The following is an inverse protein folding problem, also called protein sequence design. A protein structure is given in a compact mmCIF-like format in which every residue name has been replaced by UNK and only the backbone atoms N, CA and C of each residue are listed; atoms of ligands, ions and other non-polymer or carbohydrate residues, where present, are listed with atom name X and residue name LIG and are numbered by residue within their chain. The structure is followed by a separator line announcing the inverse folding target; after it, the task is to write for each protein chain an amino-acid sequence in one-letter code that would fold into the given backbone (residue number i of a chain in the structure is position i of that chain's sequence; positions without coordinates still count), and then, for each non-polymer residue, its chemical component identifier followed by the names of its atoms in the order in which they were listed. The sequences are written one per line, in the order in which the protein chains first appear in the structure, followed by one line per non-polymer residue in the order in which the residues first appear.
data_IF_807182281786
#
_entry.id   IF_807182281786
#
_cell.length_a   1.000
_cell.length_b   1.000
_cell.length_c   1.000
_cell.angle_alpha   90.00
_cell.angle_beta   90.00
_cell.angle_gamma   90.00
#
_symmetry.space_group_name_H-M   'P 1'
#
loop_
_entity.id
_entity.type
_entity.pdbx_description
1 polymer ?
#
# COMPACT_ATOMS: atom_id res chain seq x y z
N UNK A 1 20.62 -32.32 35.71
CA UNK A 1 20.63 -31.42 34.96
C UNK A 1 20.79 -31.29 33.45
N UNK A 2 19.35 -31.68 32.71
CA UNK A 2 19.77 -32.19 31.83
C UNK A 2 18.55 -32.10 30.75
N UNK A 3 17.46 -31.37 31.21
CA UNK A 3 15.93 -31.19 30.16
C UNK A 3 15.46 -29.69 30.51
N UNK A 4 16.68 -28.97 30.04
CA UNK A 4 16.08 -27.52 29.58
C UNK A 4 16.05 -27.12 28.17
N UNK A 5 16.52 -27.62 27.19
CA UNK A 5 16.96 -27.35 25.69
C UNK A 5 16.06 -28.18 24.70
N UNK A 6 14.68 -28.39 25.34
CA UNK A 6 13.82 -28.86 23.86
C UNK A 6 12.42 -28.18 23.58
N UNK A 7 12.75 -27.06 23.85
CA UNK A 7 11.19 -26.02 23.64
C UNK A 7 11.35 -25.74 22.23
N UNK A 8 10.66 -26.58 21.39
CA UNK A 8 10.27 -25.96 19.97
C UNK A 8 9.97 -24.78 20.02
N UNK A 9 10.98 -23.89 19.44
CA UNK A 9 10.32 -22.12 19.05
C UNK A 9 8.70 -22.08 18.88
N UNK A 10 8.05 -20.91 19.82
CA UNK A 10 7.12 -20.54 19.53
C UNK A 10 5.77 -20.38 18.60
N UNK A 11 6.98 -20.06 17.71
CA UNK A 11 6.28 -19.75 16.02
C UNK A 11 6.10 -20.78 15.57
N UNK A 12 6.51 -22.44 16.23
CA UNK A 12 6.07 -23.49 15.20
C UNK A 12 4.38 -24.34 15.79
N UNK A 13 4.37 -23.64 17.19
CA UNK A 13 2.98 -24.36 17.46
C UNK A 13 1.97 -22.61 16.53
N UNK A 14 2.32 -21.54 16.41
CA UNK A 14 1.56 -21.15 16.11
C UNK A 14 1.25 -21.33 14.53
N UNK A 15 2.82 -21.53 13.74
CA UNK A 15 1.99 -22.45 12.41
C UNK A 15 1.34 -23.46 12.49
N UNK A 16 1.10 -24.63 13.22
CA UNK A 16 0.44 -25.10 13.05
C UNK A 16 -0.86 -25.23 13.15
N UNK A 17 -1.12 -24.14 13.87
CA UNK A 17 -2.35 -23.59 14.24
C UNK A 17 -3.36 -23.42 13.20
N UNK A 18 -2.62 -22.88 12.19
CA UNK A 18 -2.80 -21.66 11.55
C UNK A 18 -3.14 -22.05 10.36
N UNK A 19 -2.51 -23.94 9.69
CA UNK A 19 -2.96 -24.70 8.93
C UNK A 19 -4.51 -25.20 9.12
N UNK A 20 -5.35 -25.08 10.16
CA UNK A 20 -6.58 -25.25 10.28
C UNK A 20 -7.48 -24.30 9.94
N UNK A 21 -6.80 -23.36 10.10
CA UNK A 21 -7.93 -21.79 10.15
C UNK A 21 -7.97 -21.04 8.37
N UNK A 22 -7.66 -21.54 7.59
CA UNK A 22 -7.46 -21.44 6.17
C UNK A 22 -8.47 -20.46 5.62
N UNK A 23 -9.48 -20.40 5.81
CA UNK A 23 -10.78 -19.99 5.42
C UNK A 23 -11.20 -18.74 5.70
N UNK A 24 -10.42 -18.33 7.16
CA UNK A 24 -10.98 -17.01 7.63
C UNK A 24 -10.31 -15.76 7.44
N UNK A 25 -8.82 -16.30 7.32
CA UNK A 25 -8.07 -15.23 7.31
C UNK A 25 -7.48 -14.84 5.97
N UNK A 26 -7.85 -15.43 5.08
CA UNK A 26 -7.65 -14.95 3.40
C UNK A 26 -8.51 -13.99 3.40
N UNK A 27 -9.93 -13.92 4.07
CA UNK A 27 -11.10 -12.93 3.63
C UNK A 27 -10.43 -11.35 4.25
N UNK A 28 -10.25 -11.57 5.58
CA UNK A 28 -10.00 -10.23 6.19
C UNK A 28 -8.21 -9.52 5.28
N UNK A 29 -7.55 -10.66 5.31
CA UNK A 29 -6.66 -10.16 4.53
C UNK A 29 -6.58 -9.51 3.18
N UNK A 30 -7.35 -10.32 2.34
CA UNK A 30 -8.11 -9.80 1.28
C UNK A 30 -8.88 -8.25 1.39
N UNK A 31 -9.34 -8.23 2.21
CA UNK A 31 -10.01 -6.69 2.54
C UNK A 31 -9.19 -6.06 2.61
N UNK A 32 -8.05 -6.07 3.34
CA UNK A 32 -6.85 -4.70 3.87
C UNK A 32 -6.24 -4.92 2.18
N UNK A 33 -5.91 -5.56 1.79
CA UNK A 33 -4.92 -5.47 0.09
C UNK A 33 -5.19 -5.46 -1.19
N UNK A 34 -6.43 -6.60 -0.81
CA UNK A 34 -7.76 -6.55 -2.37
C UNK A 34 -9.01 -6.07 -1.97
N UNK A 35 -9.26 -5.53 -3.04
CA UNK A 35 -11.09 -5.03 -3.05
C UNK A 35 -11.52 -6.58 -3.06
N UNK A 36 -12.53 -6.78 -2.73
CA UNK A 36 -13.46 -7.81 -3.17
C UNK A 36 -13.33 -8.95 -4.32
N UNK A 37 -12.84 -10.21 -4.04
CA UNK A 37 -12.61 -10.86 -5.22
C UNK A 37 -13.29 -11.23 -4.46
N UNK A 38 -14.97 -11.83 -4.94
CA UNK A 38 -15.80 -12.64 -4.70
C UNK A 38 -15.28 -14.06 -5.05
N UNK A 39 -14.53 -14.91 -4.19
CA UNK A 39 -14.56 -16.09 -5.44
C UNK A 39 -15.55 -16.98 -4.75
N UNK A 40 -16.50 -17.55 -5.84
CA UNK A 40 -17.17 -18.35 -5.75
C UNK A 40 -16.90 -19.78 -5.05
N UNK A 41 -17.02 -19.96 -3.70
CA UNK A 41 -16.75 -21.55 -3.18
C UNK A 41 -17.57 -22.38 -4.45
N UNK A 42 -17.36 -23.09 -5.17
CA UNK A 42 -17.50 -24.11 -5.76
C UNK A 42 -17.14 -25.58 -4.68
N UNK A 43 -18.14 -26.07 -3.67
CA UNK A 43 -18.14 -27.50 -3.45
C UNK A 43 -17.65 -28.63 -4.23
N UNK A 44 -16.40 -28.75 -4.35
CA UNK A 44 -15.88 -29.87 -4.89
C UNK A 44 -15.89 -31.03 -4.27
N UNK A 45 -16.97 -32.09 -4.92
CA UNK A 45 -17.32 -33.27 -4.30
C UNK A 45 -16.32 -34.48 -4.50
N UNK A 46 -15.53 -34.94 -3.70
CA UNK A 46 -14.23 -35.99 -3.79
C UNK A 46 -14.77 -36.55 -5.13
N UNK A 47 -14.19 -36.94 -6.15
CA UNK A 47 -14.48 -37.88 -6.87
C UNK A 47 -12.77 -38.42 -7.01
N UNK A 48 -12.91 -39.87 -6.76
CA UNK A 48 -11.92 -40.26 -6.85
C UNK A 48 -10.53 -40.29 -8.27
N UNK A 49 -9.75 -40.08 -8.05
CA UNK A 49 -9.11 -40.09 -9.56
C UNK A 49 -7.70 -41.03 -9.54
N UNK A 50 -7.57 -42.21 -10.21
CA UNK A 50 -6.55 -42.74 -10.52
C UNK A 50 -5.30 -42.19 -10.75
N UNK A 51 -3.93 -42.48 -10.25
CA UNK A 51 -2.54 -41.79 -10.67
C UNK A 51 -2.16 -41.80 -12.05
N UNK A 52 -2.65 -40.61 -13.20
CA UNK A 52 -1.71 -41.21 -14.22
C UNK A 52 -0.46 -40.89 -14.37
N UNK A 53 0.18 -41.13 -15.12
CA UNK A 53 1.79 -41.38 -15.10
C UNK A 53 2.48 -39.96 -15.77
N UNK A 54 3.92 -39.82 -14.96
CA UNK A 54 4.37 -39.01 -15.36
C UNK A 54 5.16 -38.64 -16.74
N UNK A 55 4.73 -36.94 -17.25
CA UNK A 55 5.54 -36.71 -18.29
C UNK A 55 6.10 -34.98 -17.99
N UNK A 56 7.37 -35.06 -18.28
CA UNK A 56 7.68 -33.92 -17.24
C UNK A 56 8.35 -33.05 -18.04
N UNK A 57 7.78 -31.79 -18.75
CA UNK A 57 8.22 -30.87 -19.15
C UNK A 57 7.90 -29.57 -18.03
N UNK A 58 8.96 -29.35 -17.23
CA UNK A 58 9.24 -28.03 -16.36
C UNK A 58 9.46 -27.11 -17.28
N UNK A 59 8.10 -26.20 -17.41
CA UNK A 59 8.02 -24.86 -17.63
C UNK A 59 8.32 -24.38 -16.17
N UNK A 60 9.67 -23.52 -16.44
CA UNK A 60 10.17 -23.12 -15.51
C UNK A 60 9.10 -21.77 -15.04
N UNK A 61 8.64 -21.25 -14.21
CA UNK A 61 7.77 -19.98 -13.75
C UNK A 61 8.62 -18.76 -14.52
N UNK A 62 8.16 -18.65 -15.29
CA UNK A 62 8.64 -17.03 -16.11
C UNK A 62 8.73 -15.99 -14.98
N UNK A 63 9.95 -15.44 -14.69
CA UNK A 63 10.39 -14.83 -13.58
C UNK A 63 9.77 -13.40 -14.27
N UNK A 64 8.99 -13.05 -13.55
CA UNK A 64 9.05 -11.44 -14.08
C UNK A 64 9.69 -10.30 -14.12
N UNK A 65 10.55 -10.15 -15.25
CA UNK A 65 11.65 -9.68 -14.96
C UNK A 65 10.68 -7.60 -15.42
N UNK A 66 10.56 -7.13 -14.50
CA UNK A 66 10.16 -5.80 -14.87
C UNK A 66 11.10 -5.27 -16.33
N UNK A 67 9.81 -4.62 -17.66
CA UNK A 67 10.42 -4.35 -18.55
C UNK A 67 11.10 -2.75 -18.22
N UNK A 68 12.32 -2.91 -18.25
CA UNK A 68 13.08 -1.70 -18.00
C UNK A 68 12.58 -0.94 -19.79
N UNK A 69 11.32 -0.48 -19.23
CA UNK A 69 11.30 1.17 -20.23
C UNK A 69 12.49 2.12 -19.61
N UNK A 70 13.25 1.97 -20.61
CA UNK A 70 14.37 2.89 -20.96
C UNK A 70 13.88 4.15 -20.77
N UNK A 71 13.60 5.44 -19.82
CA UNK A 71 12.90 6.69 -19.81
C UNK A 71 12.24 6.81 -19.02
N UNK A 72 11.35 6.46 -18.11
CA UNK A 72 10.28 7.02 -16.98
C UNK A 72 11.20 7.46 -16.12
N UNK A 73 11.36 8.37 -15.83
CA UNK A 73 11.87 9.38 -14.44
C UNK A 73 10.23 9.13 -13.23
N UNK A 74 9.17 9.08 -14.29
CA UNK A 74 8.15 9.81 -13.22
C UNK A 74 7.25 8.38 -13.21
N UNK A 75 7.46 8.58 -11.79
CA UNK A 75 6.27 7.49 -11.19
C UNK A 75 5.22 7.66 -11.14
N UNK A 76 4.32 9.03 -11.36
CA UNK A 76 3.43 9.13 -11.67
C UNK A 76 2.95 10.46 -12.70
N UNK A 77 2.12 9.95 -13.48
CA UNK A 77 1.99 11.08 -14.36
C UNK A 77 0.06 11.27 -14.89
N UNK A 78 0.30 12.32 -14.64
CA UNK A 78 -1.67 12.46 -14.67
C UNK A 78 -1.88 14.06 -16.06
N UNK A 79 -2.53 13.61 -16.35
CA UNK A 79 -3.18 14.39 -17.67
C UNK A 79 -4.37 14.55 -18.03
N UNK A 80 -4.97 15.96 -17.63
CA UNK A 80 -6.55 16.03 -17.73
C UNK A 80 -7.41 14.84 -16.73
N UNK A 81 -6.47 14.34 -15.63
CA UNK A 81 -7.64 13.22 -15.12
C UNK A 81 -8.82 13.78 -14.25
N UNK A 82 -9.89 13.42 -14.55
CA UNK A 82 -11.70 13.93 -13.29
C UNK A 82 -10.83 12.69 -12.66
N UNK A 83 -11.92 13.02 -11.36
CA UNK A 83 -12.11 11.85 -10.38
C UNK A 83 -13.41 12.59 -9.68
N UNK A 84 -14.37 11.02 -9.78
CA UNK A 84 -15.63 10.90 -9.70
C UNK A 84 -15.62 9.65 -8.01
N UNK A 85 -17.07 9.77 -7.39
CA UNK A 85 -17.28 9.29 -6.38
C UNK A 85 -18.05 8.21 -6.83
N UNK A 86 -18.02 7.02 -6.44
CA UNK A 86 -19.43 5.56 -7.39
C UNK A 86 -19.34 5.13 -6.25
N UNK A 87 -20.41 4.56 -5.90
CA UNK A 87 -20.62 3.35 -4.77
C UNK A 87 -19.99 1.83 -5.68
N UNK A 88 -19.60 1.94 -6.48
CA UNK A 88 -19.55 0.47 -7.19
C UNK A 88 -18.15 1.17 -8.10
N UNK A 89 -17.04 1.29 -7.97
CA UNK A 89 -15.80 1.77 -8.41
C UNK A 89 -14.83 0.76 -9.47
N UNK A 90 -15.66 -0.83 -9.35
CA UNK A 90 -15.09 -1.69 -10.10
C UNK A 90 -16.54 -2.72 -10.81
N UNK A 91 -17.58 -2.18 -10.79
CA UNK A 91 -19.33 -2.65 -10.94
C UNK A 91 -19.09 -2.82 -12.46
N UNK A 92 -20.05 -3.64 -12.82
CA UNK A 92 -20.39 -3.71 -14.32
C UNK A 92 -21.37 -2.68 -14.95
N UNK A 93 -21.10 -1.92 -14.71
CA UNK A 93 -21.95 -0.50 -15.26
C UNK A 93 -20.87 0.13 -16.02
N UNK A 94 -21.71 0.38 -17.47
CA UNK A 94 -20.71 1.11 -18.36
C UNK A 94 -20.20 2.57 -17.94
N UNK A 95 -19.19 2.89 -18.02
CA UNK A 95 -18.44 4.13 -18.06
C UNK A 95 -19.42 5.32 -18.19
N UNK A 96 -19.90 5.33 -19.24
CA UNK A 96 -22.05 6.40 -19.25
C UNK A 96 -22.76 6.40 -18.03
N UNK A 97 -22.98 5.08 -17.67
CA UNK A 97 -23.53 5.19 -15.67
C UNK A 97 -22.68 6.04 -14.99
N UNK A 98 -22.05 5.83 -14.95
CA UNK A 98 -20.31 6.02 -14.09
C UNK A 98 -20.47 7.55 -13.94
N UNK A 99 -20.54 8.09 -15.06
CA UNK A 99 -20.45 9.44 -15.22
C UNK A 99 -21.16 10.27 -14.61
N UNK A 100 -22.70 9.45 -14.95
CA UNK A 100 -24.35 9.92 -14.80
C UNK A 100 -24.58 10.06 -13.13
N UNK A 101 -24.38 8.97 -12.43
CA UNK A 101 -24.48 9.16 -11.31
C UNK A 101 -23.01 9.26 -10.07
N UNK A 102 -21.92 9.40 -10.47
CA UNK A 102 -20.70 9.72 -9.90
C UNK A 102 -20.53 11.26 -9.25
N UNK A 103 -20.44 11.38 -8.17
CA UNK A 103 -20.32 12.45 -7.72
C UNK A 103 -18.94 13.36 -7.89
N UNK A 104 -18.91 14.46 -8.84
CA UNK A 104 -17.44 15.24 -9.25
C UNK A 104 -16.79 15.49 -7.86
N UNK A 105 -15.61 15.00 -8.04
CA UNK A 105 -14.10 15.10 -6.31
C UNK A 105 -13.55 16.25 -7.02
N UNK A 106 -12.50 15.71 -8.39
CA UNK A 106 -11.58 16.76 -8.61
C UNK A 106 -11.88 16.52 -9.99
N UNK A 107 -11.62 17.36 -10.50
CA UNK A 107 -11.20 17.69 -12.12
C UNK A 107 -10.10 18.77 -13.12
N UNK A 108 -9.80 18.00 -13.83
CA UNK A 108 -8.59 18.55 -14.98
C UNK A 108 -7.37 18.16 -14.07
N UNK A 109 -6.58 17.13 -13.60
CA UNK A 109 -5.30 17.13 -12.49
C UNK A 109 -4.83 17.00 -13.95
N UNK A 110 -3.22 17.74 -13.64
CA UNK A 110 -2.15 17.87 -14.63
C UNK A 110 -1.15 17.59 -13.20
N UNK A 111 -0.36 16.83 -13.30
CA UNK A 111 1.16 16.69 -12.22
C UNK A 111 1.52 15.63 -12.48
N UNK A 112 3.09 15.35 -12.26
CA UNK A 112 4.03 14.38 -12.07
C UNK A 112 4.68 14.34 -11.21
N UNK A 113 5.13 13.14 -10.82
CA UNK A 113 5.73 12.81 -9.49
C UNK A 113 6.85 11.78 -9.96
N UNK A 114 8.17 12.38 -9.88
CA UNK A 114 8.90 11.35 -10.00
C UNK A 114 9.60 10.61 -8.97
N UNK A 115 10.90 9.37 -9.52
CA UNK A 115 11.25 8.47 -8.12
C UNK A 115 12.18 9.27 -7.19
N UNK A 116 12.21 9.49 -6.23
CA UNK A 116 12.97 9.87 -4.88
C UNK A 116 12.20 11.20 -4.61
N UNK A 117 10.79 11.54 -5.02
CA UNK A 117 10.68 13.01 -4.47
C UNK A 117 9.57 12.70 -3.56
N UNK A 118 9.44 13.47 -2.48
CA UNK A 118 8.73 13.53 -1.55
C UNK A 118 7.92 14.75 -1.56
N UNK A 119 6.62 14.76 -1.91
CA UNK A 119 5.22 15.45 -2.09
C UNK A 119 4.35 15.55 -1.09
N UNK A 120 3.90 16.48 -0.48
CA UNK A 120 2.50 16.76 0.00
C UNK A 120 1.35 17.30 -0.57
N UNK A 121 -0.29 16.73 -0.18
CA UNK A 121 -0.69 16.71 -0.45
C UNK A 121 -1.71 17.84 0.56
N UNK A 122 -1.83 19.20 0.96
CA UNK A 122 -2.58 19.72 1.49
C UNK A 122 -4.07 20.22 1.31
N UNK A 123 -5.07 21.02 1.84
CA UNK A 123 -6.11 21.09 1.48
C UNK A 123 -7.72 20.90 2.69
N UNK A 124 -8.26 21.60 2.73
CA UNK A 124 -9.70 21.01 3.53
C UNK A 124 -9.98 19.83 3.55
N UNK A 125 -10.23 19.22 4.75
CA UNK A 125 -11.27 18.21 5.08
C UNK A 125 -12.23 18.03 4.01
N UNK A 126 -12.47 17.10 3.03
CA UNK A 126 -13.47 16.59 2.24
C UNK A 126 -12.82 17.23 0.74
N UNK A 127 -11.51 17.27 0.38
CA UNK A 127 -10.98 17.91 -0.49
C UNK A 127 -10.62 17.64 -1.60
N UNK A 128 -10.55 16.09 -1.67
CA UNK A 128 -10.58 15.19 -2.67
C UNK A 128 -9.24 14.65 -2.42
N UNK A 129 -8.29 15.04 -1.67
CA UNK A 129 -7.02 14.19 -1.41
C UNK A 129 -6.79 13.01 -1.27
N UNK A 130 -7.54 12.31 -0.24
CA UNK A 130 -7.60 11.03 -0.05
C UNK A 130 -8.53 10.09 -1.63
N UNK A 131 -9.60 11.03 -2.02
CA UNK A 131 -9.79 10.15 -3.62
C UNK A 131 -8.90 10.22 -4.81
N UNK A 132 -7.72 11.47 -4.43
CA UNK A 132 -7.02 11.02 -5.30
C UNK A 132 -6.38 9.79 -5.19
N UNK A 133 -5.73 9.71 -3.86
CA UNK A 133 -4.76 8.57 -3.38
C UNK A 133 -5.30 7.27 -3.54
N UNK A 134 -6.86 7.16 -3.58
CA UNK A 134 -7.72 5.56 -3.76
C UNK A 134 -7.68 5.61 -5.55
N UNK A 135 -7.39 6.42 -5.83
CA UNK A 135 -7.45 6.26 -7.75
C UNK A 135 -6.37 5.93 -8.04
N UNK A 136 -4.64 6.54 -7.51
CA UNK A 136 -3.85 5.86 -7.91
C UNK A 136 -2.77 4.79 -7.56
N UNK A 137 -3.77 4.16 -6.30
CA UNK A 137 -3.74 2.69 -6.29
C UNK A 137 -5.02 1.93 -6.70
N UNK A 138 -5.76 2.04 -7.65
CA UNK A 138 -6.68 2.01 -8.59
C UNK A 138 -7.88 1.04 -7.06
N UNK A 139 -8.63 2.19 -6.21
CA UNK A 139 -9.53 1.88 -4.87
C UNK A 139 -10.65 2.38 -6.17
N UNK A 140 -10.47 3.41 -6.55
CA UNK A 140 -11.64 4.28 -7.33
C UNK A 140 -10.75 4.18 -8.86
N UNK A 141 -11.57 3.72 -9.74
CA UNK A 141 -11.85 3.49 -11.26
C UNK A 141 -11.24 5.06 -11.59
N UNK A 142 -10.05 5.23 -12.71
CA UNK A 142 -10.15 6.22 -13.75
C UNK A 142 -11.11 6.24 -14.85
N UNK A 143 -11.72 7.18 -14.70
CA UNK A 143 -13.10 7.19 -16.20
C UNK A 143 -12.10 8.15 -16.77
N UNK A 144 -11.90 9.68 -16.96
CA UNK A 144 -11.17 10.11 -18.10
C UNK A 144 -10.11 10.97 -17.11
N UNK A 145 -9.09 11.34 -18.69
CA UNK A 145 -7.32 11.67 -18.33
C UNK A 145 -7.06 10.17 -18.74
N UNK A 146 -5.75 10.62 -18.50
CA UNK A 146 -4.68 10.09 -18.58
C UNK A 146 -3.77 9.67 -17.47
N UNK A 147 -3.98 8.08 -16.82
CA UNK A 147 -3.38 7.77 -15.46
C UNK A 147 -2.27 6.86 -15.67
N UNK A 148 -0.76 7.39 -15.68
CA UNK A 148 -0.06 6.06 -14.75
C UNK A 148 0.88 6.26 -13.88
N UNK A 149 0.65 5.29 -13.46
CA UNK A 149 1.16 4.94 -11.94
C UNK A 149 2.14 3.50 -11.58
N UNK A 150 3.13 3.86 -11.26
CA UNK A 150 4.34 2.55 -11.39
C UNK A 150 4.60 1.77 -11.96
N UNK A 151 4.44 2.35 -13.94
CA UNK A 151 4.22 1.57 -14.91
C UNK A 151 3.21 0.92 -15.44
N UNK A 152 1.55 1.52 -15.10
CA UNK A 152 0.47 1.09 -15.13
C UNK A 152 0.27 2.23 -15.53
N UNK A 153 -0.98 2.25 -16.66
CA UNK A 153 -1.88 2.54 -17.31
C UNK A 153 -3.49 2.48 -16.62
N UNK A 154 -4.19 3.75 -16.04
CA UNK A 154 -4.87 3.43 -14.64
C UNK A 154 -6.15 2.94 -15.52
N UNK A 155 -6.32 3.87 -16.85
CA UNK A 155 -7.49 3.77 -17.93
C UNK A 155 -7.66 2.18 -18.07
N UNK A 156 -6.35 2.00 -18.79
CA UNK A 156 -6.42 0.12 -19.00
C UNK A 156 -6.68 -1.14 -18.40
N UNK A 157 -6.40 -0.25 -17.06
CA UNK A 157 -5.81 -1.31 -16.14
C UNK A 157 -7.55 -2.43 -15.88
N UNK A 158 -6.57 -3.62 -16.28
CA UNK A 158 -7.94 -5.02 -16.10
C UNK A 158 -7.66 -5.31 -14.15
N UNK A 159 -9.08 -5.81 -13.96
CA UNK A 159 -8.96 -6.10 -12.47
C UNK A 159 -7.87 -6.91 -11.61
N UNK A 160 -7.76 -8.40 -12.75
CA UNK A 160 -6.62 -9.14 -12.44
C UNK A 160 -5.15 -8.29 -12.29
N UNK A 161 -5.24 -7.24 -12.87
CA UNK A 161 -3.71 -6.79 -12.92
C UNK A 161 -3.74 -5.67 -11.72
N UNK A 162 -5.04 -5.32 -11.02
CA UNK A 162 -4.15 -4.23 -9.90
C UNK A 162 -3.81 -5.10 -8.75
N UNK A 163 -3.71 -6.12 -8.56
CA UNK A 163 -2.46 -7.01 -7.58
C UNK A 163 -1.72 -6.86 -8.03
N UNK A 164 -0.98 -6.21 -9.05
CA UNK A 164 0.20 -6.11 -9.56
C UNK A 164 0.61 -4.67 -9.44
N UNK A 165 0.03 -3.57 -9.54
CA UNK A 165 0.01 -2.25 -9.49
C UNK A 165 0.22 -2.37 -7.65
N UNK A 166 -0.87 -2.60 -6.98
CA UNK A 166 -0.62 -2.43 -5.44
C UNK A 166 0.63 -3.28 -5.06
N UNK A 167 1.44 -3.97 -5.57
CA UNK A 167 2.53 -4.74 -5.16
C UNK A 167 4.04 -3.83 -5.25
N UNK A 168 3.55 -2.52 -6.14
CA UNK A 168 4.80 -1.73 -6.78
C UNK A 168 4.25 -0.41 -5.86
N UNK A 169 2.75 -0.38 -5.15
CA UNK A 169 2.81 0.89 -4.02
C UNK A 169 2.58 0.37 -2.67
N UNK A 170 3.23 1.15 -1.88
CA UNK A 170 3.27 0.86 -0.68
C UNK A 170 1.87 1.58 0.11
N UNK A 171 1.10 1.09 0.99
CA UNK A 171 0.24 2.38 1.25
C UNK A 171 -0.03 2.02 2.93
N UNK A 172 -0.34 3.34 3.28
CA UNK A 172 0.32 3.63 4.82
C UNK A 172 -1.30 4.46 4.98
N UNK A 173 -2.15 3.69 5.43
CA UNK A 173 -3.74 4.64 6.02
C UNK A 173 -3.17 5.25 7.24
N UNK A 174 -4.72 6.05 7.18
CA UNK A 174 -4.88 6.95 8.80
C UNK A 174 -5.10 5.75 9.81
N UNK A 175 -6.11 5.10 9.76
CA UNK A 175 -5.99 4.11 11.07
C UNK A 175 -5.12 2.83 10.47
N UNK A 176 -4.27 2.10 11.35
CA UNK A 176 -2.74 1.53 11.59
C UNK A 176 -3.20 0.08 10.26
N UNK A 177 -5.14 -0.20 10.50
CA UNK A 177 -4.75 -1.87 10.17
C UNK A 177 -4.44 -2.86 10.49
N UNK A 178 -3.63 -3.04 11.56
CA UNK A 178 -3.21 -4.05 11.83
C UNK A 178 -3.91 -5.03 12.80
N UNK A 179 -2.96 -6.37 12.45
CA UNK A 179 -3.72 -7.62 13.02
C UNK A 179 -3.52 -7.44 14.65
N UNK A 180 -4.30 -7.11 15.41
CA UNK A 180 -4.08 -7.07 16.46
C UNK A 180 -3.98 -7.99 17.48
N UNK A 181 -4.59 -9.38 16.86
CA UNK A 181 -3.98 -10.94 17.24
C UNK A 181 -2.81 -11.39 17.03
N UNK A 182 -1.88 -10.38 16.39
CA UNK A 182 -0.58 -11.01 15.66
C UNK A 182 0.55 -10.40 15.82
N UNK A 183 1.64 -11.00 16.52
CA UNK A 183 2.91 -9.81 16.63
C UNK A 183 3.27 -9.28 15.09
N UNK A 184 4.31 -8.17 15.42
CA UNK A 184 4.83 -7.59 14.81
C UNK A 184 5.47 -8.46 13.40
N UNK A 185 6.02 -9.31 13.74
CA UNK A 185 6.96 -10.17 12.59
C UNK A 185 5.38 -10.77 11.71
N UNK A 186 4.91 -11.35 12.11
CA UNK A 186 3.49 -11.97 11.78
C UNK A 186 2.90 -11.19 10.73
N UNK A 187 2.39 -9.82 11.66
CA UNK A 187 1.56 -8.75 10.40
C UNK A 187 2.77 -8.47 9.09
N UNK A 188 3.64 -8.70 8.94
CA UNK A 188 4.82 -8.30 8.48
C UNK A 188 4.85 -9.84 7.24
N UNK A 189 4.59 -10.74 8.00
CA UNK A 189 5.30 -12.06 7.47
C UNK A 189 3.76 -12.68 6.46
N UNK A 190 2.77 -12.38 6.88
CA UNK A 190 1.19 -12.66 6.09
C UNK A 190 0.96 -11.85 4.82
N UNK A 191 1.37 -10.60 4.75
CA UNK A 191 2.30 -9.91 3.85
C UNK A 191 3.03 -10.23 2.72
N UNK A 192 3.97 -10.77 3.02
CA UNK A 192 4.73 -11.62 2.31
C UNK A 192 4.34 -12.77 1.29
N UNK A 193 3.61 -13.63 2.05
CA UNK A 193 2.64 -14.52 1.40
C UNK A 193 2.00 -13.90 0.30
N UNK A 194 1.18 -13.48 1.25
CA UNK A 194 -0.06 -13.16 0.13
C UNK A 194 -0.13 -12.05 -1.14
N UNK A 195 1.59 -11.42 -0.88
CA UNK A 195 1.76 -10.66 -2.21
C UNK A 195 2.82 -12.16 -3.18
N UNK A 196 2.85 -13.23 -2.81
CA UNK A 196 3.48 -14.54 -3.56
C UNK A 196 4.89 -14.82 -3.28
N UNK A 197 5.65 -14.49 -2.33
CA UNK A 197 7.10 -14.88 -1.91
C UNK A 197 7.08 -16.70 -1.53
N UNK A 198 7.65 -17.12 -1.69
CA UNK A 198 7.69 -18.26 -1.38
C UNK A 198 8.49 -19.04 -0.54
N UNK A 199 9.81 -18.46 -0.80
CA UNK A 199 10.82 -18.97 0.55
C UNK A 199 10.90 -18.51 1.80
N UNK A 200 11.46 -19.46 2.42
CA UNK A 200 11.29 -18.92 4.27
C UNK A 200 12.11 -17.82 4.23
N UNK A 201 13.52 -18.37 3.85
CA UNK A 201 14.59 -17.35 4.37
C UNK A 201 14.68 -15.85 3.74
N UNK A 202 14.38 -15.93 2.44
CA UNK A 202 13.74 -14.77 1.93
C UNK A 202 13.28 -13.56 2.80
N UNK A 203 12.36 -14.74 3.36
CA UNK A 203 10.89 -13.49 3.73
C UNK A 203 11.15 -13.18 5.45
N UNK A 204 12.31 -14.22 5.91
CA UNK A 204 12.60 -13.59 7.11
C UNK A 204 13.75 -12.53 6.97
N UNK A 205 14.59 -12.51 6.24
CA UNK A 205 16.06 -11.53 5.82
C UNK A 205 14.84 -10.48 4.78
N UNK A 206 13.89 -10.42 4.76
CA UNK A 206 13.40 -9.21 4.00
C UNK A 206 12.18 -8.36 5.40
N UNK A 207 11.85 -9.34 6.37
CA UNK A 207 11.23 -8.27 7.70
C UNK A 207 12.39 -8.26 8.21
N UNK A 208 13.46 -8.71 8.42
CA UNK A 208 14.37 -7.74 9.24
C UNK A 208 15.18 -6.67 8.81
N UNK A 209 15.13 -6.66 7.22
CA UNK A 209 15.57 -5.20 6.51
C UNK A 209 14.52 -4.29 6.87
N UNK A 210 13.04 -4.81 6.33
CA UNK A 210 12.67 -3.66 7.05
C UNK A 210 12.07 -3.02 8.32
N UNK A 211 12.21 -3.68 9.43
CA UNK A 211 12.29 -3.71 10.50
C UNK A 211 13.56 -2.76 11.16
N UNK A 212 14.34 -2.94 10.63
CA UNK A 212 15.89 -2.07 11.12
C UNK A 212 15.49 -0.63 10.21
N UNK A 213 14.99 -0.40 9.14
CA UNK A 213 14.63 0.25 8.47
C UNK A 213 13.90 1.43 9.38
N UNK A 214 12.51 0.58 9.75
CA UNK A 214 11.63 1.43 10.91
C UNK A 214 12.14 1.53 12.38
N UNK A 215 13.34 1.07 12.54
CA UNK A 215 13.84 0.92 14.21
C UNK A 215 12.90 0.25 15.40
N UNK A 216 12.49 -0.98 14.52
CA UNK A 216 11.66 -2.06 14.87
C UNK A 216 12.48 -3.04 15.33
N UNK A 217 13.74 -3.51 15.01
CA UNK A 217 14.04 -4.92 15.00
C UNK A 217 14.39 -5.85 16.24
N UNK A 218 14.09 -5.35 17.11
CA UNK A 218 14.02 -5.81 18.42
C UNK A 218 12.65 -5.95 19.10
N UNK A 219 11.57 -6.04 18.23
CA UNK A 219 10.35 -6.09 18.51
C UNK A 219 9.23 -6.56 17.82
N UNK A 220 9.99 -7.43 16.99
CA UNK A 220 9.18 -8.38 16.27
C UNK A 220 8.25 -9.67 17.11
N UNK A 221 8.80 -9.52 18.30
CA UNK A 221 7.69 -10.81 18.85
C UNK A 221 6.61 -10.10 20.20
N UNK A 222 6.23 -8.33 19.62
CA UNK A 222 5.18 -7.80 20.26
C UNK A 222 4.06 -7.80 19.91
N UNK A 223 2.94 -7.50 20.01
CA UNK A 223 1.29 -7.54 19.63
C UNK A 223 1.47 -5.79 19.67
N UNK A 224 0.54 -5.95 18.64
CA UNK A 224 0.38 -4.30 18.50
C UNK A 224 0.27 -3.43 19.67
N UNK A 225 -0.67 -3.72 20.69
CA UNK A 225 -1.38 -3.40 21.72
C UNK A 225 -0.14 -2.98 22.80
N UNK A 226 1.11 -3.60 22.64
CA UNK A 226 2.32 -3.38 23.24
C UNK A 226 3.14 -2.47 22.66
N UNK A 227 2.70 -2.02 21.85
CA UNK A 227 3.35 -0.64 20.74
C UNK A 227 2.98 0.74 21.14
N UNK A 228 3.90 1.64 21.47
CA UNK A 228 3.19 2.82 21.16
C UNK A 228 2.52 3.49 19.99
N UNK A 229 1.70 4.57 19.63
CA UNK A 229 1.32 4.53 18.37
C UNK A 229 2.17 5.28 17.70
N UNK A 230 3.62 5.60 17.30
CA UNK A 230 4.43 6.01 16.63
C UNK A 230 5.36 4.75 16.59
N UNK A 231 5.30 3.68 17.38
CA UNK A 231 6.28 2.41 16.93
C UNK A 231 4.54 1.82 16.28
N UNK A 232 3.42 1.69 16.35
CA UNK A 232 2.44 1.34 15.15
C UNK A 232 2.88 1.68 13.90
N UNK A 233 2.55 3.16 14.03
CA UNK A 233 2.58 3.88 12.73
C UNK A 233 4.15 3.32 11.81
N UNK A 234 5.08 3.24 12.80
CA UNK A 234 6.58 1.94 12.22
C UNK A 234 6.22 1.06 11.54
N UNK A 235 5.73 0.44 12.52
CA UNK A 235 5.17 -1.55 11.34
C UNK A 235 3.97 -0.99 10.22
N UNK A 236 3.24 -0.10 10.40
CA UNK A 236 2.20 0.28 8.85
C UNK A 236 3.65 0.83 7.94
N UNK A 237 4.45 1.71 8.09
CA UNK A 237 5.53 2.02 7.32
C UNK A 237 5.96 0.91 6.69
N UNK A 238 6.59 -0.04 7.94
CA UNK A 238 7.67 -1.29 7.43
C UNK A 238 6.52 -2.49 6.18
N UNK A 239 5.49 -2.53 7.07
CA UNK A 239 4.59 -3.11 6.19
C UNK A 239 4.61 -2.97 4.51
N UNK A 240 3.94 -1.35 4.72
CA UNK A 240 4.50 -0.78 3.17
C UNK A 240 5.39 -0.78 1.98
N UNK A 241 6.52 -1.07 3.33
CA UNK A 241 7.88 -1.22 2.16
C UNK A 241 8.37 -2.39 1.87
N UNK A 242 7.81 -3.85 2.12
CA UNK A 242 7.90 -5.45 2.02
C UNK A 242 8.14 -5.34 0.58
N UNK A 243 7.71 -5.01 -0.19
CA UNK A 243 7.61 -5.07 -1.76
C UNK A 243 8.19 -4.33 -2.61
N UNK A 244 9.29 -3.51 -1.75
CA UNK A 244 10.16 -2.69 -2.49
C UNK A 244 9.33 -2.11 -3.28
N UNK A 245 8.42 -1.05 -2.83
CA UNK A 245 7.76 -0.34 -3.50
C UNK A 245 8.09 0.61 -4.09
N UNK A 246 7.87 1.83 -5.63
CA UNK A 246 8.29 2.16 -6.41
C UNK A 246 7.84 3.51 -5.83
N UNK A 247 6.43 3.74 -5.34
CA UNK A 247 5.37 4.87 -4.70
C UNK A 247 4.90 4.43 -3.24
N UNK A 248 4.99 5.39 -2.65
CA UNK A 248 4.53 5.31 -1.21
C UNK A 248 3.73 6.30 -1.35
N UNK A 249 2.15 5.89 -0.78
CA UNK A 249 1.10 6.29 -0.34
C UNK A 249 0.64 6.52 1.02
N UNK A 250 0.48 7.82 1.11
CA UNK A 250 0.93 7.89 3.19
C UNK A 250 -1.30 8.85 3.27
N UNK A 251 -1.75 8.72 4.01
CA UNK A 251 -2.95 9.25 3.86
C UNK A 251 -2.88 9.88 5.66
N UNK A 252 -2.59 11.31 5.89
CA UNK A 252 -2.90 11.45 7.11
C UNK A 252 -1.88 10.74 8.23
N UNK A 253 -0.54 10.18 7.92
CA UNK A 253 0.30 9.38 8.53
C UNK A 253 0.41 9.71 10.13
N UNK A 254 0.62 10.73 10.24
CA UNK A 254 1.04 11.63 11.58
C UNK A 254 0.09 12.48 12.40
N UNK A 255 -1.82 11.96 11.46
CA UNK A 255 -2.66 12.62 12.35
C UNK A 255 -3.12 12.39 14.09
N UNK A 256 -3.21 11.50 14.19
CA UNK A 256 -3.26 10.78 15.80
C UNK A 256 -1.58 10.78 16.59
N UNK A 257 -0.28 11.31 16.20
CA UNK A 257 0.95 11.22 17.27
C UNK A 257 1.04 12.56 17.00
N UNK A 258 2.05 12.33 18.51
CA UNK A 258 2.68 13.54 19.12
C UNK A 258 3.67 14.11 18.18
N UNK A 259 4.56 15.44 18.30
CA UNK A 259 4.35 16.52 17.14
C UNK A 259 6.11 15.72 17.11
N UNK A 260 6.86 15.05 18.77
CA UNK A 260 8.35 14.85 17.94
C UNK A 260 8.31 13.34 17.60
N UNK A 261 6.81 12.65 17.87
CA UNK A 261 6.96 11.06 17.11
C UNK A 261 6.95 11.31 15.52
N UNK A 262 5.78 12.51 15.01
CA UNK A 262 5.57 12.69 13.60
C UNK A 262 6.46 13.16 12.79
N UNK A 263 7.36 13.94 13.36
CA UNK A 263 8.90 14.69 13.06
C UNK A 263 9.30 13.70 12.84
N UNK A 264 10.03 12.41 13.76
CA UNK A 264 10.63 10.77 13.64
C UNK A 264 9.83 10.16 12.14
N UNK A 265 8.68 10.64 11.80
CA UNK A 265 7.62 9.38 10.53
C UNK A 265 8.32 10.61 9.63
N UNK A 266 8.09 12.22 9.39
CA UNK A 266 8.98 12.96 8.42
C UNK A 266 9.89 12.33 7.99
N UNK A 267 10.62 12.33 8.73
CA UNK A 267 12.16 11.96 8.50
C UNK A 267 12.45 10.78 7.83
N UNK A 268 12.08 10.19 8.50
CA UNK A 268 11.96 8.10 7.42
C UNK A 268 11.43 8.46 6.26
N UNK A 269 9.82 9.31 6.04
CA UNK A 269 9.50 9.31 4.49
C UNK A 269 11.02 9.60 3.37
N UNK A 270 11.28 11.14 4.60
CA UNK A 270 12.23 11.53 3.58
C UNK A 270 13.65 10.72 3.10
N UNK A 271 14.29 10.13 4.14
CA UNK A 271 14.87 9.33 4.05
C UNK A 271 14.57 7.90 2.78
N UNK A 272 13.60 7.36 2.68
CA UNK A 272 12.56 6.38 1.92
C UNK A 272 12.31 7.48 1.03
N UNK A 273 12.04 8.24 0.30
CA UNK A 273 12.67 9.30 -1.26
C UNK A 273 13.86 9.24 -1.02
N UNK A 274 14.80 9.61 -0.40
CA UNK A 274 16.35 9.89 -1.10
C UNK A 274 16.92 8.40 -1.52
N UNK A 275 16.43 7.25 -0.82
CA UNK A 275 16.86 5.90 -1.50
C UNK A 275 15.75 5.75 -2.86
N UNK A 276 14.79 6.38 -3.00
CA UNK A 276 14.69 6.44 -4.58
C UNK A 276 13.10 5.90 -4.78
N UNK A 277 12.57 5.89 -3.72
CA UNK A 277 10.62 5.41 -3.65
C UNK A 277 10.38 7.25 -4.04
N UNK A 278 9.55 6.92 -4.73
CA UNK A 278 8.37 8.33 -4.64
C UNK A 278 7.72 8.28 -3.62
N UNK A 279 7.33 9.68 -2.21
CA UNK A 279 6.53 9.53 -1.49
C UNK A 279 5.15 10.28 -1.67
N UNK A 280 4.31 10.14 -1.53
CA UNK A 280 3.15 11.25 -1.64
C UNK A 280 2.36 11.27 0.03
N UNK A 281 2.39 12.42 0.36
CA UNK A 281 1.80 12.38 2.17
C UNK A 281 0.46 13.36 2.20
N UNK A 282 -0.40 12.98 2.01
CA UNK A 282 -1.41 13.64 2.62
C UNK A 282 -1.21 14.15 4.18
N UNK A 283 -1.61 15.31 4.41
CA UNK A 283 -1.59 16.15 5.56
C UNK A 283 -2.71 17.41 5.71
N UNK A 284 -2.87 17.60 7.10
CA UNK A 284 -3.45 19.57 7.78
C UNK A 284 -2.31 19.78 8.16
N UNK A 285 -1.46 19.41 8.71
CA UNK A 285 -0.20 19.86 9.48
C UNK A 285 0.75 21.03 8.76
N UNK A 286 0.44 21.91 8.61
CA UNK A 286 1.43 23.11 7.87
C UNK A 286 2.62 23.40 8.56
N UNK A 287 2.52 23.21 10.53
CA UNK A 287 4.11 23.57 11.09
C UNK A 287 4.77 22.29 10.49
N UNK A 288 4.25 20.73 10.14
CA UNK A 288 5.09 19.81 10.10
C UNK A 288 5.84 20.34 8.58
N UNK A 289 5.12 21.14 7.48
CA UNK A 289 5.44 21.43 6.47
C UNK A 289 6.35 22.71 6.36
N UNK A 290 6.47 23.26 7.40
CA UNK A 290 6.63 24.87 7.62
C UNK A 290 8.64 23.99 7.65
N UNK A 291 8.67 23.02 8.63
CA UNK A 291 9.73 22.55 9.48
C UNK A 291 10.73 21.84 8.39
N UNK A 292 9.85 20.78 7.59
CA UNK A 292 10.21 19.77 6.33
C UNK A 292 9.43 20.23 4.99
N UNK A 293 10.33 21.43 4.68
CA UNK A 293 9.57 21.96 3.53
C UNK A 293 10.08 20.47 2.19
N UNK A 294 8.94 20.65 1.14
CA UNK A 294 9.66 20.07 0.29
C UNK A 294 7.83 20.00 -0.60
N UNK A 295 7.73 19.67 -2.26
CA UNK A 295 7.29 20.10 -2.77
C UNK A 295 5.49 19.89 -2.42
N UNK A 296 4.55 20.82 -2.75
CA UNK A 296 3.87 21.10 -1.98
C UNK A 296 2.28 21.15 -3.15
N UNK A 297 1.24 20.64 -3.16
CA UNK A 297 -0.22 20.57 -4.04
C UNK A 297 -1.17 20.88 -3.07
N UNK A 298 -1.88 21.85 -3.23
CA UNK A 298 -2.71 22.53 -2.90
C UNK A 298 -4.26 22.06 -3.40
N UNK A 299 -4.80 21.08 -2.66
CA UNK A 299 -6.41 20.68 -3.03
C UNK A 299 -7.72 21.71 -2.90
N UNK A 300 -8.13 22.58 -3.59
CA UNK A 300 -9.35 23.67 -3.42
C UNK A 300 -10.26 23.61 -4.54
N UNK A 301 -11.38 23.69 -3.95
CA UNK A 301 -12.70 24.08 -5.11
C UNK A 301 -12.58 22.95 -6.38
N UNK A 302 -12.07 21.35 -6.21
CA UNK A 302 -12.46 20.91 -7.10
C UNK A 302 -10.76 20.45 -7.88
N UNK A 303 -9.67 21.34 -7.48
CA UNK A 303 -9.03 21.73 -8.33
C UNK A 303 -7.55 21.48 -7.66
N UNK A 304 -6.11 21.17 -8.45
CA UNK A 304 -5.03 21.49 -7.48
C UNK A 304 -4.26 22.19 -8.03
N UNK A 305 -3.28 22.67 -7.30
CA UNK A 305 -2.31 24.15 -6.98
C UNK A 305 -0.95 23.27 -6.66
N UNK A 306 0.00 23.27 -7.94
CA UNK A 306 1.26 23.81 -6.78
C UNK A 306 1.60 25.33 -6.06
N UNK A 307 2.05 24.72 -4.69
CA UNK A 307 2.51 26.55 -4.04
C UNK A 307 3.73 25.72 -3.65
N UNK A 308 4.23 27.23 -3.14
CA UNK A 308 5.33 27.35 -2.82
C UNK A 308 4.91 27.45 -0.76
N UNK A 309 5.83 26.38 -0.21
CA UNK A 309 5.65 26.59 0.83
C UNK A 309 5.37 27.76 2.28
N UNK A 310 5.97 28.85 1.65
CA UNK A 310 5.79 30.39 1.87
C UNK A 310 4.65 30.93 1.86
N UNK A 311 3.78 30.53 0.61
CA UNK A 311 2.63 30.80 0.88
C UNK A 311 1.26 30.18 0.99
N UNK A 312 1.45 29.11 1.99
CA UNK A 312 0.54 28.13 2.19
C UNK A 312 -0.61 28.87 2.91
N UNK A 313 0.29 29.34 4.11
CA UNK A 313 -1.16 30.28 4.71
C UNK A 313 -1.81 31.00 4.80
N UNK A 314 -1.90 31.79 3.39
CA UNK A 314 -2.60 32.70 2.87
C UNK A 314 -3.51 32.02 2.20
N UNK A 315 -3.96 30.44 1.60
CA UNK A 315 -4.63 29.96 0.71
C UNK A 315 -5.66 28.66 1.79
N UNK A 316 -4.98 28.44 2.71
CA UNK A 316 -6.03 27.55 4.17
C UNK A 316 -6.96 28.04 4.75
#
# INVERSE_FOLDING_TARGET
ASDVYKRQPLWKVGYDRCKKQKSLFYSAFIFITFAPVRIGVRRHETKNIRPASADRHTRTPRTFQPTRLMGEQNVIRLRGVTIYHTDDPFGSRSEKKLLQQGELILSDLNFDINAGEFVYLIGRVGSGKSSLLKTLYAELQLIEGEGYVAGFDLRKLKRREIPMLRRRIGIVFQDYQLLTDRNVFMNLYYVMKATGWKNESEIRKRIDEVLKVVSLEAKGYKIPFELSGGEQQRLVIARALLNRPRLLLADEPTGNLDPLTAEGIIRLFQEIARQGCAVVMSTHNTALIEEYPSRTILFSKGKIKEVPVQTMLQDI
#
